data_IF_957793792911
#
_entry.id   IF_957793792911
#
_cell.length_a   1.000
_cell.length_b   1.000
_cell.length_c   1.000
_cell.angle_alpha   90.00
_cell.angle_beta   90.00
_cell.angle_gamma   90.00
#
_symmetry.space_group_name_H-M   'P 1'
#
loop_
_entity.id
_entity.type
_entity.pdbx_description
1 polymer ?
#
# COMPACT_ATOMS: atom_id res chain seq x y z
N UNK A 1 7.47 11.35 -43.85
CA UNK A 1 8.59 10.49 -43.48
C UNK A 1 8.89 10.94 -42.03
N UNK A 2 8.54 9.74 -41.04
CA UNK A 2 9.12 10.03 -39.89
C UNK A 2 11.05 9.45 -39.67
N UNK A 3 11.60 10.55 -39.29
CA UNK A 3 13.05 10.20 -39.06
C UNK A 3 13.25 9.05 -38.46
N UNK A 4 14.55 8.10 -38.30
CA UNK A 4 14.89 7.37 -37.58
C UNK A 4 14.95 7.51 -36.12
N UNK A 5 15.49 8.33 -36.22
CA UNK A 5 15.47 9.03 -34.77
C UNK A 5 14.14 9.42 -33.84
N UNK A 6 13.26 10.29 -34.99
CA UNK A 6 11.90 10.08 -34.79
C UNK A 6 11.08 8.94 -34.35
N UNK A 7 11.17 7.89 -34.48
CA UNK A 7 10.78 6.45 -34.46
C UNK A 7 11.37 5.82 -32.82
N UNK A 8 12.58 5.71 -32.83
CA UNK A 8 13.23 5.41 -31.62
C UNK A 8 12.80 6.43 -30.19
N UNK A 9 12.41 7.34 -30.70
CA UNK A 9 12.18 8.34 -29.27
C UNK A 9 10.91 7.92 -29.33
N UNK A 10 9.71 7.47 -30.00
CA UNK A 10 8.38 7.37 -29.89
C UNK A 10 8.56 5.48 -28.95
N UNK A 11 9.23 4.75 -29.57
CA UNK A 11 9.15 3.85 -28.89
C UNK A 11 10.18 3.95 -27.62
N UNK A 12 10.96 4.34 -26.88
CA UNK A 12 11.43 4.92 -25.85
C UNK A 12 10.31 5.36 -24.73
N UNK A 13 9.23 6.37 -25.77
CA UNK A 13 8.29 7.38 -24.42
C UNK A 13 7.23 5.96 -24.19
N UNK A 14 7.23 5.05 -25.44
CA UNK A 14 5.82 3.94 -25.38
C UNK A 14 6.48 2.94 -24.08
N UNK A 15 8.09 2.31 -24.04
CA UNK A 15 8.71 2.34 -23.20
C UNK A 15 8.21 2.27 -21.59
N UNK A 16 9.01 3.53 -22.05
CA UNK A 16 8.89 4.67 -20.45
C UNK A 16 7.38 4.58 -19.58
N UNK A 17 6.26 4.85 -20.33
CA UNK A 17 5.19 5.25 -19.96
C UNK A 17 4.55 3.82 -19.93
N UNK A 18 4.86 2.72 -20.71
CA UNK A 18 4.83 1.47 -20.03
C UNK A 18 5.07 0.91 -18.49
N UNK A 19 6.52 0.89 -18.67
CA UNK A 19 7.46 0.83 -17.29
C UNK A 19 6.63 1.49 -16.02
N UNK A 20 6.21 2.57 -16.46
CA UNK A 20 5.66 3.44 -15.42
C UNK A 20 4.63 2.77 -14.78
N UNK A 21 3.58 2.65 -15.79
CA UNK A 21 2.52 2.06 -15.05
C UNK A 21 2.28 0.63 -14.39
N UNK A 22 3.36 -0.43 -14.56
CA UNK A 22 3.96 -1.82 -14.09
C UNK A 22 4.20 -1.23 -12.59
N UNK A 23 4.91 -0.32 -12.08
CA UNK A 23 5.40 0.62 -10.86
C UNK A 23 4.89 1.08 -10.10
N UNK A 24 3.60 1.70 -10.87
CA UNK A 24 2.10 2.50 -9.98
C UNK A 24 1.54 1.42 -9.05
N UNK A 25 1.50 0.73 -8.11
CA UNK A 25 1.27 -0.02 -7.16
C UNK A 25 0.65 0.68 -5.82
N UNK A 26 -0.57 0.97 -6.06
CA UNK A 26 -1.91 1.23 -4.99
C UNK A 26 -1.31 0.46 -4.05
N UNK A 27 -0.49 0.52 -3.06
CA UNK A 27 -0.41 -0.02 -2.12
C UNK A 27 -1.91 0.56 -1.28
N UNK A 28 -2.60 0.01 -0.83
CA UNK A 28 -4.13 -0.15 0.24
C UNK A 28 -3.31 0.42 1.16
N UNK A 29 -4.01 1.77 1.35
CA UNK A 29 -3.60 2.61 2.47
C UNK A 29 -4.80 1.84 3.64
N UNK A 30 -4.39 2.68 5.11
CA UNK A 30 -5.32 2.04 6.10
C UNK A 30 -5.98 3.35 6.19
N UNK A 31 -7.77 3.36 6.68
CA UNK A 31 -8.27 4.16 6.78
C UNK A 31 -8.11 5.16 8.03
N UNK A 32 -7.57 6.41 7.93
CA UNK A 32 -7.31 7.27 9.06
C UNK A 32 -8.84 7.12 10.11
N UNK A 33 -7.93 6.97 11.28
CA UNK A 33 -9.37 6.85 12.83
C UNK A 33 -9.93 5.71 12.50
N UNK A 34 -9.69 4.77 11.65
CA UNK A 34 -10.17 3.25 12.27
C UNK A 34 -8.89 3.02 13.42
N UNK A 35 -9.94 2.06 14.03
CA UNK A 35 -9.20 0.92 14.86
C UNK A 35 -9.88 -0.31 15.24
N UNK A 36 -8.77 -1.34 15.00
CA UNK A 36 -9.51 -2.87 15.73
C UNK A 36 -8.20 -3.17 16.37
N UNK A 37 -8.98 -4.24 17.31
CA UNK A 37 -8.47 -5.18 17.94
C UNK A 37 -7.81 -6.37 17.59
N UNK A 38 -6.50 -6.46 18.01
CA UNK A 38 -5.94 -7.59 16.86
C UNK A 38 -5.81 -9.13 17.83
N UNK A 39 -7.17 -8.92 18.81
CA UNK A 39 -7.20 -10.16 20.11
C UNK A 39 -5.94 -10.17 21.23
N UNK A 40 -4.87 -9.27 21.41
CA UNK A 40 -4.08 -8.84 22.35
C UNK A 40 -4.05 -6.94 22.53
N UNK A 41 -3.95 -6.61 21.43
CA UNK A 41 -3.57 -5.01 21.07
C UNK A 41 -4.77 -4.54 20.64
N UNK A 42 -4.49 -3.15 20.95
CA UNK A 42 -5.56 -1.86 20.27
C UNK A 42 -4.84 -1.17 19.02
N UNK A 43 -4.71 -1.55 17.57
CA UNK A 43 -4.59 -1.25 16.68
C UNK A 43 -5.18 -0.17 16.11
N UNK A 44 -4.90 1.13 15.59
CA UNK A 44 -5.57 2.47 14.61
C UNK A 44 -4.57 2.50 13.72
N UNK A 45 -5.63 3.55 12.78
CA UNK A 45 -4.96 4.13 11.58
C UNK A 45 -4.44 5.51 12.01
N UNK A 46 -2.87 6.06 12.01
CA UNK A 46 -2.95 7.44 11.78
C UNK A 46 -3.57 8.12 10.92
N UNK A 47 -3.51 9.47 11.01
CA UNK A 47 -3.11 10.51 9.82
C UNK A 47 -2.49 10.32 8.90
N UNK A 48 -0.98 9.53 9.03
CA UNK A 48 -0.21 9.64 7.90
C UNK A 48 -0.36 7.54 7.48
N UNK A 49 -1.57 7.35 7.58
CA UNK A 49 -2.15 6.06 6.86
C UNK A 49 -0.90 4.93 7.58
N UNK A 50 -0.61 5.14 8.69
CA UNK A 50 0.11 4.11 9.50
C UNK A 50 -0.32 3.35 10.95
N UNK A 51 -0.55 1.87 10.28
CA UNK A 51 -1.32 1.26 11.56
C UNK A 51 -0.07 1.09 12.55
N UNK A 52 -0.79 1.98 13.78
CA UNK A 52 0.06 1.91 14.74
C UNK A 52 -0.70 0.47 16.01
N UNK A 53 -0.25 0.48 16.68
CA UNK A 53 -0.22 -1.15 17.67
C UNK A 53 -0.04 -0.50 19.18
N UNK A 54 -0.92 -0.83 20.24
CA UNK A 54 -0.62 -0.98 21.56
C UNK A 54 0.95 -2.32 22.03
N UNK A 55 1.83 -1.86 23.22
CA UNK A 55 2.88 -3.03 23.06
C UNK A 55 2.55 -3.90 24.27
N UNK A 56 1.02 -4.25 24.24
CA UNK A 56 0.86 -5.57 25.37
C UNK A 56 1.28 -6.89 25.22
N UNK A 57 2.50 -7.30 26.35
CA UNK A 57 2.71 -8.55 25.95
C UNK A 57 1.84 -9.61 25.76
N UNK A 58 1.74 -10.00 24.96
CA UNK A 58 0.75 -10.99 24.29
C UNK A 58 0.86 -12.77 24.94
N UNK A 59 -0.03 -13.44 25.23
CA UNK A 59 0.44 -15.17 25.72
C UNK A 59 0.83 -15.48 24.38
N UNK A 60 0.39 -15.27 23.32
CA UNK A 60 0.49 -16.10 21.61
C UNK A 60 0.75 -15.38 21.05
N UNK A 61 1.61 -14.93 20.48
CA UNK A 61 1.80 -14.29 19.05
C UNK A 61 1.67 -14.17 17.73
N UNK A 62 0.52 -15.76 17.51
CA UNK A 62 0.76 -15.89 16.34
C UNK A 62 -0.80 -15.69 16.35
N UNK A 63 -1.55 -16.16 17.67
CA UNK A 63 -2.77 -15.59 17.56
C UNK A 63 -3.60 -14.00 17.35
N UNK A 64 -3.22 -13.19 16.63
CA UNK A 64 -3.45 -12.05 16.13
C UNK A 64 -4.78 -11.86 14.79
N UNK A 65 -5.50 -11.57 15.54
CA UNK A 65 -6.74 -11.38 14.71
C UNK A 65 -6.12 -9.86 13.62
N UNK A 66 -6.79 -10.76 12.07
CA UNK A 66 -6.45 -9.68 11.36
C UNK A 66 -7.01 -8.42 11.16
N UNK A 67 -6.80 -7.29 10.45
CA UNK A 67 -7.42 -5.89 10.57
C UNK A 67 -9.41 -6.69 9.76
N UNK A 68 -10.19 -6.18 9.99
CA UNK A 68 -11.25 -5.81 9.13
C UNK A 68 -11.53 -5.31 7.76
N UNK A 69 -12.20 -5.81 6.77
CA UNK A 69 -11.85 -5.55 5.61
C UNK A 69 -11.97 -3.83 5.15
N UNK A 70 -12.62 -3.71 5.78
CA UNK A 70 -13.08 -2.18 6.03
C UNK A 70 -12.11 -1.22 6.46
N UNK A 71 -10.55 -1.69 7.36
CA UNK A 71 -10.07 -1.31 7.83
C UNK A 71 -8.58 -0.73 6.67
N UNK A 72 -8.72 -0.85 5.19
CA UNK A 72 -8.00 -0.21 4.40
C UNK A 72 -9.05 0.20 3.11
N UNK A 73 -8.45 1.26 2.73
CA UNK A 73 -8.65 2.43 1.15
C UNK A 73 -8.58 1.41 -0.15
#
# INVERSE_FOLDING_TARGET
>A
MASKTTCLLLLGLLIIATLYVSVAEAKKQCVPGKSYFDGCNTCFCSEAHSVQCTRRLCPDPWKRLSPPADFYQ
#
